data_IF_468220534886
#
_entry.id   IF_468220534886
#
_cell.length_a   1.000
_cell.length_b   1.000
_cell.length_c   1.000
_cell.angle_alpha   90.00
_cell.angle_beta   90.00
_cell.angle_gamma   90.00
#
_symmetry.space_group_name_H-M   'P 1'
#
loop_
_entity.id
_entity.type
_entity.pdbx_description
1 polymer ?
#
# COMPACT_ATOMS: atom_id res chain seq x y z
N UNK A 1 -0.82 -22.70 -3.47
CA UNK A 1 0.37 -21.58 -3.72
C UNK A 1 -1.11 -20.14 -3.47
N UNK A 2 -0.44 -19.35 -2.50
CA UNK A 2 -1.43 -17.38 -2.30
C UNK A 2 -0.59 -16.26 -3.24
N UNK A 3 -1.40 -16.20 -4.86
CA UNK A 3 -1.09 -15.32 -5.24
C UNK A 3 -2.09 -13.87 -5.14
N UNK A 4 -2.81 -14.08 -3.65
CA UNK A 4 -3.98 -13.20 -3.93
C UNK A 4 -3.28 -12.37 -2.95
N UNK A 5 -2.45 -12.10 -2.46
CA UNK A 5 -1.46 -11.41 -1.08
C UNK A 5 0.20 -10.83 -1.83
N UNK A 6 -0.28 -9.46 -1.97
CA UNK A 6 1.07 -8.87 -2.20
C UNK A 6 2.36 -8.22 -1.77
N UNK A 7 2.93 -9.29 -1.11
CA UNK A 7 4.13 -9.24 -0.42
C UNK A 7 5.46 -9.58 -1.19
N UNK A 8 6.75 -9.04 -0.19
CA UNK A 8 7.82 -9.25 -0.69
C UNK A 8 8.01 -11.01 -1.00
N UNK A 9 8.43 -11.36 -1.89
CA UNK A 9 8.78 -12.75 -2.40
C UNK A 9 9.82 -13.38 -2.02
N UNK A 10 10.65 -12.59 -0.92
CA UNK A 10 11.96 -13.64 -0.41
C UNK A 10 11.85 -13.42 0.93
N UNK A 11 10.65 -13.30 1.66
CA UNK A 11 10.38 -13.46 3.09
C UNK A 11 11.12 -12.59 3.91
N UNK A 12 10.88 -11.89 5.02
CA UNK A 12 11.26 -11.11 5.94
C UNK A 12 13.27 -11.54 5.89
N UNK A 13 13.63 -10.04 6.58
CA UNK A 13 15.05 -10.59 6.56
C UNK A 13 15.26 -11.16 7.60
N UNK A 14 16.43 -11.70 7.55
CA UNK A 14 17.06 -12.65 8.71
C UNK A 14 17.20 -12.30 10.09
N UNK A 15 17.36 -11.43 10.61
CA UNK A 15 17.53 -10.70 11.43
C UNK A 15 16.42 -10.48 12.47
N UNK A 16 15.33 -10.71 11.70
CA UNK A 16 13.85 -10.51 12.01
C UNK A 16 13.74 -11.99 12.95
N UNK A 17 13.79 -13.12 12.83
CA UNK A 17 13.68 -14.06 13.60
C UNK A 17 14.56 -14.19 14.66
N UNK A 18 15.47 -13.23 14.57
CA UNK A 18 16.14 -13.33 16.00
C UNK A 18 15.74 -12.25 16.82
N UNK A 19 15.21 -11.10 16.22
CA UNK A 19 14.63 -9.95 17.31
C UNK A 19 12.95 -10.71 17.71
N UNK A 20 12.48 -11.22 16.95
CA UNK A 20 11.14 -11.67 17.60
C UNK A 20 11.45 -12.69 18.41
N UNK A 21 12.53 -13.76 18.55
CA UNK A 21 12.56 -14.58 19.55
C UNK A 21 13.47 -13.91 20.99
N UNK A 22 13.68 -12.87 21.18
CA UNK A 22 14.51 -12.05 22.08
C UNK A 22 13.34 -11.28 22.67
N UNK A 23 12.21 -11.15 22.09
CA UNK A 23 10.65 -10.55 22.87
C UNK A 23 10.44 -10.94 24.31
N UNK A 24 10.66 -10.53 25.47
CA UNK A 24 9.97 -10.84 26.88
C UNK A 24 8.65 -10.99 26.53
N UNK A 25 7.30 -11.92 26.40
CA UNK A 25 5.88 -12.16 26.03
C UNK A 25 5.52 -11.75 27.44
N UNK A 26 6.23 -11.49 28.73
CA UNK A 26 5.41 -11.04 29.76
C UNK A 26 5.73 -9.72 30.27
N UNK A 27 5.86 -9.20 29.24
CA UNK A 27 6.51 -7.34 29.17
C UNK A 27 5.30 -6.72 28.63
N UNK A 28 4.74 -5.70 28.55
CA UNK A 28 3.96 -4.72 27.80
C UNK A 28 5.34 -4.09 27.13
N UNK A 29 4.96 -3.81 25.54
CA UNK A 29 5.64 -3.02 25.10
C UNK A 29 6.21 -1.67 25.05
N UNK A 30 6.90 -0.86 24.81
CA UNK A 30 6.91 0.32 24.89
C UNK A 30 5.80 0.83 24.13
N UNK A 31 4.55 1.96 24.74
CA UNK A 31 3.83 2.50 24.23
C UNK A 31 3.96 3.13 23.28
N UNK A 32 5.25 3.75 23.16
CA UNK A 32 5.55 5.03 22.46
C UNK A 32 6.54 4.35 21.45
N UNK A 33 6.32 3.22 20.96
CA UNK A 33 7.31 2.43 20.12
C UNK A 33 8.68 3.42 20.08
N UNK A 34 9.03 3.91 20.70
CA UNK A 34 10.76 4.63 20.91
C UNK A 34 11.72 4.40 19.89
N UNK A 35 12.30 3.06 20.12
CA UNK A 35 13.10 2.50 19.37
C UNK A 35 12.79 2.11 18.09
N UNK A 36 11.73 1.78 18.16
CA UNK A 36 10.73 2.09 16.72
C UNK A 36 11.23 3.00 15.37
N UNK A 37 10.59 4.11 16.58
CA UNK A 37 10.65 5.55 15.79
C UNK A 37 11.88 6.19 15.25
N UNK A 38 12.70 5.92 16.51
CA UNK A 38 14.20 6.64 16.11
C UNK A 38 14.49 5.36 15.22
N UNK A 39 14.46 4.10 14.83
CA UNK A 39 15.09 3.97 13.46
C UNK A 39 14.46 4.16 12.60
N UNK A 40 12.89 4.29 12.34
CA UNK A 40 12.65 4.60 11.32
C UNK A 40 13.42 6.35 11.07
N UNK A 41 13.41 6.79 11.66
CA UNK A 41 13.80 8.17 11.92
C UNK A 41 15.34 7.99 11.14
N UNK A 42 16.29 7.16 11.61
CA UNK A 42 17.60 6.79 11.48
C UNK A 42 17.75 6.53 9.55
N UNK A 43 16.56 5.54 9.30
CA UNK A 43 16.34 4.77 8.31
C UNK A 43 16.59 5.74 7.09
N UNK A 44 15.00 6.99 6.93
CA UNK A 44 14.63 7.82 6.61
C UNK A 44 15.13 8.91 6.24
N UNK A 45 16.47 9.72 7.13
CA UNK A 45 17.17 10.20 7.06
C UNK A 45 17.90 10.96 6.21
N UNK A 46 18.43 11.81 6.26
CA UNK A 46 20.06 12.03 4.74
C UNK A 46 20.97 12.99 6.06
N UNK A 47 21.99 13.19 5.55
CA UNK A 47 22.88 14.23 5.73
C UNK A 47 22.04 15.55 5.25
N UNK A 48 21.10 15.88 4.49
CA UNK A 48 20.69 17.16 4.34
C UNK A 48 19.53 17.33 4.98
N UNK A 49 19.05 16.61 5.47
CA UNK A 49 17.42 16.35 5.87
C UNK A 49 16.88 15.61 7.02
N UNK A 50 17.43 15.58 8.10
CA UNK A 50 17.11 15.11 9.46
C UNK A 50 15.27 14.90 9.86
N UNK A 51 15.10 13.41 9.98
CA UNK A 51 13.45 13.62 10.66
C UNK A 51 13.03 13.65 12.25
N UNK A 52 12.55 14.78 12.81
CA UNK A 52 12.35 14.53 13.89
C UNK A 52 11.48 13.36 14.42
N UNK A 53 11.76 12.83 15.48
CA UNK A 53 10.99 11.81 16.07
C UNK A 53 9.16 11.69 16.25
N UNK A 54 8.98 13.42 16.45
CA UNK A 54 7.90 13.45 16.76
C UNK A 54 6.93 13.70 15.92
N UNK A 55 7.49 13.49 14.37
CA UNK A 55 6.71 13.34 13.16
C UNK A 55 6.34 11.86 12.67
N UNK A 56 7.11 10.87 13.12
CA UNK A 56 7.12 9.44 13.19
C UNK A 56 5.31 8.75 14.05
N UNK A 57 4.65 8.48 13.55
CA UNK A 57 3.47 7.49 14.31
C UNK A 57 3.65 5.84 13.71
N UNK A 58 4.06 4.98 14.52
CA UNK A 58 4.19 3.49 14.09
C UNK A 58 2.47 3.07 14.64
N UNK A 59 2.24 2.44 13.79
CA UNK A 59 0.64 1.60 13.88
C UNK A 59 0.58 0.25 13.94
N UNK A 60 -0.38 -0.61 14.59
CA UNK A 60 -0.68 -1.75 14.06
C UNK A 60 -1.15 -2.38 12.71
N UNK A 61 -0.05 -2.36 11.63
CA UNK A 61 -0.08 -2.06 10.52
C UNK A 61 -1.03 -0.61 10.11
N UNK A 62 -0.46 0.06 8.76
CA UNK A 62 -1.32 0.84 8.39
C UNK A 62 -2.35 1.13 8.11
N UNK A 63 -3.47 0.07 8.03
CA UNK A 63 -5.01 0.27 8.51
C UNK A 63 -5.10 0.68 9.63
N UNK A 64 -4.24 0.75 11.25
CA UNK A 64 -4.80 1.60 12.27
C UNK A 64 -4.91 3.23 11.94
N UNK A 65 -3.79 3.24 11.11
CA UNK A 65 -3.52 4.63 11.05
C UNK A 65 -4.77 5.46 10.01
N UNK A 66 -5.23 4.24 9.30
CA UNK A 66 -6.49 5.22 8.48
C UNK A 66 -7.66 4.89 9.28
N UNK A 67 -8.12 4.21 10.31
CA UNK A 67 -8.79 4.51 11.26
C UNK A 67 -8.93 5.22 12.15
N UNK A 68 -7.59 5.98 12.57
CA UNK A 68 -6.96 6.96 13.62
C UNK A 68 -7.63 8.55 12.88
N UNK A 69 -7.06 7.86 11.43
CA UNK A 69 -7.49 9.59 10.37
C UNK A 69 -8.83 9.77 10.64
N UNK A 70 -9.26 8.65 10.05
CA UNK A 70 -10.92 8.82 10.17
C UNK A 70 -11.65 9.36 11.48
N UNK A 71 -11.50 8.85 12.68
CA UNK A 71 -11.86 9.67 13.58
C UNK A 71 -11.66 10.63 14.39
N UNK A 72 -10.33 11.10 13.65
CA UNK A 72 -9.75 12.66 13.99
C UNK A 72 -10.05 13.44 12.95
N UNK A 73 -10.62 13.57 11.72
CA UNK A 73 -10.63 14.29 10.66
C UNK A 73 -12.17 14.23 10.62
N UNK A 74 -12.99 13.06 10.37
CA UNK A 74 -14.20 12.84 9.63
C UNK A 74 -15.29 12.68 11.01
N UNK A 75 -14.72 12.65 12.34
CA UNK A 75 -16.15 12.67 13.30
C UNK A 75 -17.43 13.30 13.49
N UNK A 76 -17.42 14.32 12.67
CA UNK A 76 -18.72 15.29 12.59
C UNK A 76 -19.09 15.37 11.50
N UNK A 77 -18.92 14.49 10.45
CA UNK A 77 -19.79 14.28 9.01
C UNK A 77 -19.07 14.56 8.47
N UNK A 78 -17.48 14.21 8.80
CA UNK A 78 -16.21 15.40 7.63
C UNK A 78 -16.28 14.66 6.14
N UNK A 79 -16.24 15.21 5.46
CA UNK A 79 -15.61 14.70 3.76
C UNK A 79 -14.31 14.26 3.53
N UNK A 80 -14.32 12.89 2.27
CA UNK A 80 -13.40 12.55 2.34
C UNK A 80 -13.25 12.28 0.73
N UNK A 81 -12.12 12.78 -0.10
CA UNK A 81 -11.96 12.32 -0.99
C UNK A 81 -11.16 11.00 -1.42
N UNK A 82 -11.78 10.21 -2.33
CA UNK A 82 -10.80 8.60 -2.26
C UNK A 82 -11.08 8.81 -3.92
N UNK A 83 -9.66 8.50 -4.17
CA UNK A 83 -9.31 7.80 -6.01
C UNK A 83 -9.63 6.42 -5.96
N UNK A 84 -10.81 6.26 -6.64
CA UNK A 84 -11.06 4.91 -6.93
C UNK A 84 -10.52 4.45 -8.90
N UNK A 85 -10.70 3.10 -9.13
CA UNK A 85 -10.66 2.04 -7.33
C UNK A 85 -9.64 1.95 -6.85
N UNK A 86 -9.80 1.37 -5.49
CA UNK A 86 -8.26 1.61 -5.01
C UNK A 86 -8.96 0.51 -3.34
N UNK A 87 -7.77 0.55 -2.38
CA UNK A 87 -8.11 -0.17 -1.27
C UNK A 87 -9.38 0.20 -0.34
N UNK A 88 -9.81 -0.68 -0.13
CA UNK A 88 -11.53 -0.48 0.47
C UNK A 88 -11.44 -0.40 1.80
N UNK A 89 -10.78 -0.87 2.29
CA UNK A 89 -10.59 -0.29 3.73
C UNK A 89 -10.63 1.25 4.01
N UNK A 90 -10.23 2.22 2.94
CA UNK A 90 -10.46 3.87 3.22
C UNK A 90 -11.88 4.21 3.46
N UNK A 91 -12.86 3.40 2.32
CA UNK A 91 -14.04 3.58 2.22
C UNK A 91 -14.70 3.21 3.57
N UNK A 92 -14.35 2.01 3.97
CA UNK A 92 -14.65 1.30 5.08
C UNK A 92 -14.42 2.20 6.48
N UNK A 93 -13.17 1.95 6.59
CA UNK A 93 -12.67 3.64 8.02
C UNK A 93 -13.85 4.85 7.85
N UNK A 94 -13.60 5.18 6.61
CA UNK A 94 -14.71 6.81 6.21
C UNK A 94 -16.17 6.60 6.61
N UNK A 95 -16.65 5.29 6.63
CA UNK A 95 -18.23 4.91 6.77
C UNK A 95 -18.35 4.64 8.52
N UNK A 96 -17.42 4.16 8.64
CA UNK A 96 -17.24 3.53 10.52
C UNK A 96 -17.81 4.95 11.20
N UNK A 97 -17.31 6.28 10.18
CA UNK A 97 -17.91 7.96 10.95
C UNK A 97 -18.57 8.06 10.47
N UNK A 98 -19.55 8.22 9.43
CA UNK A 98 -20.60 8.49 9.09
C UNK A 98 -20.28 9.47 8.42
N UNK A 99 -19.09 9.62 7.50
CA UNK A 99 -18.34 11.04 6.49
C UNK A 99 -19.56 10.38 5.23
N UNK A 100 -19.45 11.93 4.55
CA UNK A 100 -19.29 11.36 2.82
C UNK A 100 -18.25 11.62 2.57
N UNK A 101 -18.40 10.71 1.58
CA UNK A 101 -17.50 9.97 0.31
C UNK A 101 -17.49 9.99 -0.89
N UNK A 102 -16.52 11.32 -1.17
CA UNK A 102 -16.97 11.49 -3.04
C UNK A 102 -16.03 10.25 -3.78
N UNK A 103 -15.87 10.09 -4.74
CA UNK A 103 -15.07 9.03 -5.72
C UNK A 103 -14.81 9.67 -6.95
N UNK A 104 -13.28 10.00 -7.06
CA UNK A 104 -12.98 10.18 -8.15
C UNK A 104 -12.61 8.39 -8.82
N UNK A 105 -13.40 8.44 -9.72
CA UNK A 105 -13.02 6.96 -10.74
C UNK A 105 -11.90 7.40 -11.67
N UNK A 106 -11.18 6.42 -11.69
CA UNK A 106 -10.23 6.32 -12.84
C UNK A 106 -10.84 5.94 -14.26
N UNK A 107 -10.31 5.85 -15.08
CA UNK A 107 -10.42 5.78 -16.66
C UNK A 107 -10.19 3.80 -16.95
N UNK A 108 -10.88 2.92 -16.53
CA UNK A 108 -10.95 1.59 -16.61
C UNK A 108 -10.87 0.78 -18.17
N UNK A 109 -11.52 1.89 -19.05
CA UNK A 109 -10.59 1.34 -20.45
C UNK A 109 -9.30 1.96 -21.11
N UNK A 110 -8.71 2.80 -20.37
CA UNK A 110 -7.36 2.97 -21.04
C UNK A 110 -6.23 2.57 -19.65
N UNK A 111 -5.71 3.28 -19.22
CA UNK A 111 -4.26 3.55 -18.42
C UNK A 111 -4.57 3.10 -16.67
N UNK A 112 -6.18 3.01 -16.11
CA UNK A 112 -6.48 3.18 -15.02
C UNK A 112 -6.15 4.54 -14.23
N UNK A 113 -5.72 5.81 -15.23
CA UNK A 113 -5.54 7.26 -14.61
C UNK A 113 -6.68 7.61 -14.62
N UNK A 114 -6.38 8.67 -13.61
CA UNK A 114 -7.45 9.73 -12.34
C UNK A 114 -7.01 10.88 -13.57
N UNK A 115 -8.34 11.81 -13.69
CA UNK A 115 -8.09 13.41 -14.32
C UNK A 115 -7.58 13.92 -12.93
N UNK A 116 -6.19 14.13 -12.80
CA UNK A 116 -5.83 15.47 -11.57
C UNK A 116 -6.33 16.60 -11.15
N UNK A 117 -6.40 17.42 -13.15
CA UNK A 117 -7.10 18.24 -12.93
C UNK A 117 -8.65 18.35 -12.13
N UNK A 118 -9.32 17.81 -12.66
CA UNK A 118 -10.74 16.85 -11.64
C UNK A 118 -10.53 17.04 -10.40
N UNK A 119 -9.66 16.07 -10.03
CA UNK A 119 -9.12 15.99 -8.75
C UNK A 119 -9.30 17.04 -7.83
N UNK A 120 -8.16 18.01 -8.38
CA UNK A 120 -7.67 19.37 -7.87
C UNK A 120 -9.18 19.86 -7.93
N UNK A 121 -9.53 20.53 -8.53
CA UNK A 121 -11.31 20.76 -8.53
C UNK A 121 -11.98 20.28 -7.97
N UNK A 122 -12.10 19.30 -7.59
CA UNK A 122 -13.21 18.91 -6.51
C UNK A 122 -12.36 19.05 -5.34
N UNK A 123 -10.94 19.17 -4.75
CA UNK A 123 -10.34 19.20 -3.99
C UNK A 123 -10.74 20.94 -3.16
N UNK A 124 -10.69 21.72 -4.33
CA UNK A 124 -10.93 23.22 -3.94
C UNK A 124 -11.89 23.81 -3.89
N UNK A 125 -12.86 23.12 -4.95
CA UNK A 125 -14.63 23.23 -4.52
C UNK A 125 -15.74 22.15 -2.94
N UNK A 126 -15.07 21.00 -3.39
CA UNK A 126 -15.77 20.35 -1.80
C UNK A 126 -15.18 20.30 -0.57
N UNK A 127 -13.90 20.72 -0.84
CA UNK A 127 -13.30 20.97 0.48
C UNK A 127 -12.87 20.16 1.83
N UNK A 128 -12.66 18.59 0.94
CA UNK A 128 -12.83 17.39 2.01
C UNK A 128 -11.90 17.85 2.94
N UNK A 129 -12.20 17.45 4.31
CA UNK A 129 -11.31 17.23 5.58
C UNK A 129 -10.13 16.40 5.09
N UNK A 130 -10.02 15.36 4.24
CA UNK A 130 -9.81 14.32 3.94
C UNK A 130 -9.32 13.97 2.62
N UNK A 131 -7.80 13.68 2.04
CA UNK A 131 -7.68 13.73 0.45
C UNK A 131 -7.08 12.62 0.46
N UNK A 132 -7.56 11.02 0.27
CA UNK A 132 -6.64 9.86 0.35
C UNK A 132 -5.97 8.87 -0.96
N UNK A 133 -5.03 9.11 -1.38
CA UNK A 133 -4.69 8.70 -2.22
C UNK A 133 -3.50 7.55 -2.55
N UNK A 134 -3.36 5.71 -3.05
CA UNK A 134 -2.51 5.02 -2.73
C UNK A 134 -1.97 4.92 -3.87
N UNK A 135 -0.34 5.15 -3.53
CA UNK A 135 0.57 5.54 -4.61
C UNK A 135 1.98 4.71 -4.28
N UNK A 136 2.50 3.63 -5.47
CA UNK A 136 1.53 2.74 -6.48
C UNK A 136 0.40 1.85 -5.97
N UNK A 137 -1.13 2.22 -6.91
CA UNK A 137 -2.27 1.98 -6.33
C UNK A 137 -2.27 1.22 -6.29
N UNK A 138 -3.16 0.56 -4.98
CA UNK A 138 -4.00 -1.34 -5.35
C UNK A 138 -5.78 -0.73 -5.97
N UNK A 139 -5.93 -1.52 -6.96
CA UNK A 139 -5.31 -2.78 -7.59
C UNK A 139 -4.28 -2.75 -8.91
N UNK A 140 -4.72 -1.31 -9.40
CA UNK A 140 -4.27 -1.05 -10.65
C UNK A 140 -2.84 -0.94 -10.84
N UNK A 141 -1.80 -0.74 -10.09
CA UNK A 141 -0.19 -0.45 -9.70
C UNK A 141 0.00 0.93 -10.36
N UNK A 142 -0.66 1.79 -10.62
CA UNK A 142 -0.53 3.25 -11.55
C UNK A 142 0.15 3.75 -10.50
N UNK A 143 1.19 4.57 -10.88
CA UNK A 143 1.94 5.09 -9.93
C UNK A 143 1.95 6.59 -10.54
N UNK A 144 1.60 7.36 -9.69
CA UNK A 144 1.74 9.13 -9.73
C UNK A 144 2.85 9.46 -9.21
N UNK A 145 3.60 10.89 -10.75
CA UNK A 145 4.56 10.96 -10.39
C UNK A 145 4.91 12.47 -9.59
N UNK A 146 5.55 12.61 -8.99
CA UNK A 146 6.01 13.74 -8.46
C UNK A 146 5.16 14.90 -8.41
N UNK A 147 4.85 15.55 -9.97
CA UNK A 147 3.83 16.61 -10.42
C UNK A 147 2.37 16.58 -10.14
N UNK A 148 1.97 15.39 -10.28
CA UNK A 148 0.65 15.13 -9.88
C UNK A 148 0.14 15.25 -8.46
N UNK A 149 1.08 14.47 -8.03
CA UNK A 149 0.75 14.72 -6.32
C UNK A 149 1.15 15.98 -5.79
N UNK A 150 2.14 16.77 -6.10
CA UNK A 150 2.45 18.20 -6.50
C UNK A 150 1.15 18.91 -6.03
N UNK A 151 0.24 18.49 -7.80
CA UNK A 151 -0.79 19.26 -7.71
C UNK A 151 -1.86 19.29 -6.45
N UNK A 152 -2.05 17.77 -6.34
CA UNK A 152 -2.93 17.76 -5.23
C UNK A 152 -2.62 18.16 -3.84
N UNK A 153 -1.33 18.35 -3.41
CA UNK A 153 -0.66 18.47 -2.45
C UNK A 153 -1.19 20.02 -2.43
N UNK A 154 -0.65 20.87 -3.66
CA UNK A 154 -1.14 21.95 -3.39
C UNK A 154 -2.68 22.99 -3.70
N UNK A 155 -3.82 21.56 -4.34
CA UNK A 155 -4.86 21.93 -3.98
C UNK A 155 -5.79 21.88 -2.42
N UNK A 156 -4.86 21.00 -1.73
CA UNK A 156 -5.04 20.51 -0.18
C UNK A 156 -5.01 21.34 0.64
N UNK A 157 -4.10 21.75 0.40
CA UNK A 157 -3.27 23.35 1.32
C UNK A 157 -4.30 24.49 0.97
N UNK A 158 -4.44 24.57 -0.19
CA UNK A 158 -5.70 25.91 -0.49
C UNK A 158 -6.91 25.30 0.35
N UNK A 159 -7.49 24.58 0.08
CA UNK A 159 -9.02 23.60 0.68
C UNK A 159 -8.77 23.52 2.47
N UNK A 160 -7.42 23.35 2.99
CA UNK A 160 -7.42 22.94 4.78
C UNK A 160 -7.38 22.02 4.82
N UNK A 161 -7.31 20.97 3.37
CA UNK A 161 -7.65 19.24 3.63
C UNK A 161 -5.86 18.65 4.07
N UNK A 162 -5.67 17.30 4.46
CA UNK A 162 -4.86 16.44 4.71
C UNK A 162 -5.10 15.36 3.80
N UNK A 163 -3.98 15.58 2.80
CA UNK A 163 -3.41 14.94 1.55
C UNK A 163 -2.88 13.61 2.29
N UNK A 164 -3.23 11.53 1.93
CA UNK A 164 -2.72 11.33 2.95
C UNK A 164 -2.03 10.07 1.08
N UNK A 165 -1.22 10.51 1.50
CA UNK A 165 -0.31 9.68 -0.07
C UNK A 165 0.09 7.91 0.96
N UNK A 166 -0.77 7.22 0.43
CA UNK A 166 -0.32 5.59 1.09
C UNK A 166 0.74 4.57 -0.04
N UNK A 167 2.16 4.65 0.48
CA UNK A 167 3.07 4.35 -0.36
C UNK A 167 3.53 2.33 0.46
N UNK A 168 2.25 2.28 0.75
CA UNK A 168 2.66 0.56 0.74
C UNK A 168 2.98 -0.14 -0.21
N UNK A 169 3.30 0.09 -1.37
CA UNK A 169 3.93 -0.62 -2.33
C UNK A 169 5.32 0.28 -2.85
N UNK A 170 5.49 1.29 -2.13
CA UNK A 170 6.43 2.45 -2.99
C UNK A 170 8.41 1.87 -2.88
N UNK A 171 8.24 0.97 -2.17
CA UNK A 171 9.64 0.02 -2.17
C UNK A 171 9.54 -0.94 -3.73
N UNK A 172 8.46 -1.22 -3.70
CA UNK A 172 8.89 -2.29 -5.33
C UNK A 172 8.60 -1.18 -6.62
N UNK A 173 8.40 0.11 -6.78
CA UNK A 173 9.01 0.65 -7.73
C UNK A 173 10.14 0.76 -8.19
N UNK A 174 10.63 0.57 -9.50
CA UNK A 174 11.80 0.98 -9.98
C UNK A 174 12.72 1.92 -9.66
N UNK A 175 12.22 3.08 -10.51
CA UNK A 175 13.20 4.68 -9.99
C UNK A 175 11.78 5.54 -9.43
N UNK A 176 11.65 5.78 -8.00
CA UNK A 176 10.75 5.91 -6.93
C UNK A 176 11.30 7.61 -6.81
N UNK A 177 10.81 8.48 -7.01
CA UNK A 177 10.83 9.79 -7.08
C UNK A 177 10.66 10.35 -5.39
N UNK A 178 11.18 10.91 -4.80
CA UNK A 178 11.84 10.88 -2.89
C UNK A 178 10.59 11.95 -2.53
N UNK A 179 9.66 10.72 -2.26
CA UNK A 179 8.19 11.62 -1.92
C UNK A 179 8.67 11.91 -0.28
N UNK A 180 9.97 12.02 0.53
CA UNK A 180 10.01 12.51 1.33
C UNK A 180 10.34 14.03 1.56
N UNK A 181 10.12 14.52 0.07
CA UNK A 181 10.26 15.93 0.09
C UNK A 181 9.03 17.01 0.34
N UNK A 182 7.95 16.16 0.12
CA UNK A 182 6.16 16.40 0.68
C UNK A 182 6.23 16.58 1.85
N UNK A 183 7.49 16.14 3.11
CA UNK A 183 7.11 16.56 4.24
C UNK A 183 7.53 18.04 4.69
N UNK A 184 7.78 18.52 4.07
CA UNK A 184 8.18 20.20 3.96
C UNK A 184 6.89 20.53 4.17
N UNK A 185 5.82 20.07 3.48
CA UNK A 185 4.05 20.23 3.46
C UNK A 185 3.40 19.95 4.90
N UNK A 186 2.85 20.58 5.58
CA UNK A 186 2.08 20.62 6.69
C UNK A 186 1.07 19.48 6.40
N UNK A 187 -0.02 19.57 5.35
CA UNK A 187 -0.83 19.11 4.80
C UNK A 187 -1.32 18.07 4.42
N UNK A 188 0.04 17.66 4.73
CA UNK A 188 0.74 16.08 3.53
C UNK A 188 1.45 14.95 4.58
N UNK A 189 0.68 13.89 4.52
CA UNK A 189 0.57 12.49 5.30
C UNK A 189 1.43 11.78 4.47
N UNK A 190 2.54 10.94 4.94
CA UNK A 190 2.71 9.30 4.11
C UNK A 190 2.66 8.72 4.84
N UNK A 191 2.21 7.56 4.48
CA UNK A 191 1.99 5.82 5.10
C UNK A 191 2.53 5.21 4.03
N UNK A 192 3.66 4.24 5.11
CA UNK A 192 4.34 3.21 4.83
C UNK A 192 3.90 2.09 5.38
N UNK A 193 4.13 0.62 5.19
CA UNK A 193 3.48 -0.62 5.40
C UNK A 193 4.79 -1.72 5.04
N UNK A 194 4.84 -1.82 6.44
CA UNK A 194 6.04 -3.03 6.79
C UNK A 194 5.72 -4.30 6.23
N UNK A 195 4.67 -4.48 6.43
CA UNK A 195 3.71 -5.89 6.09
C UNK A 195 4.00 -6.30 4.23
N UNK A 196 4.01 -5.38 3.57
CA UNK A 196 4.49 -5.31 2.16
C UNK A 196 6.17 -5.65 2.00
N UNK A 197 6.63 -4.62 2.31
CA UNK A 197 8.00 -4.79 2.03
C UNK A 197 9.15 -5.62 2.83
N UNK A 198 8.40 -5.88 3.74
CA UNK A 198 9.55 -6.42 4.35
C UNK A 198 8.89 -7.86 4.64
N UNK A 199 7.94 -8.40 4.31
CA UNK A 199 7.23 -9.47 4.69
C UNK A 199 6.75 -9.60 5.45
N UNK A 200 6.01 -8.74 6.84
CA UNK A 200 6.06 -9.39 8.25
C UNK A 200 4.36 -9.18 8.21
N UNK A 201 3.80 -9.47 7.21
CA UNK A 201 2.05 -9.53 7.47
C UNK A 201 1.55 -9.61 8.56
N UNK A 202 1.62 -10.82 9.27
CA UNK A 202 1.69 -11.68 10.75
C UNK A 202 1.79 -10.55 11.65
N UNK A 203 3.44 -9.82 12.22
CA UNK A 203 3.14 -9.07 12.51
C UNK A 203 1.99 -7.57 13.34
N UNK A 204 1.66 -7.11 11.88
CA UNK A 204 1.03 -6.01 11.69
C UNK A 204 1.92 -4.97 12.12
N UNK A 205 2.74 -4.18 11.10
CA UNK A 205 3.08 -3.19 11.31
C UNK A 205 3.67 -2.14 10.40
N UNK A 206 2.75 -0.85 10.39
CA UNK A 206 3.18 0.02 9.18
C UNK A 206 3.83 1.50 10.27
N UNK A 207 3.82 2.67 9.49
CA UNK A 207 4.04 3.93 10.36
C UNK A 207 3.55 4.89 9.21
N UNK A 208 3.39 6.35 9.72
CA UNK A 208 3.62 7.15 9.22
C UNK A 208 4.35 8.48 9.25
N UNK A 209 4.23 9.21 8.44
CA UNK A 209 5.12 10.35 8.50
C UNK A 209 4.80 11.59 7.99
N UNK A 210 4.25 12.69 9.09
CA UNK A 210 3.75 13.73 8.62
C UNK A 210 4.12 14.92 9.28
N UNK A 211 3.47 16.59 9.81
CA UNK A 211 4.10 16.97 10.31
C UNK A 211 4.00 16.89 12.21
N UNK A 212 4.22 17.39 13.17
CA UNK A 212 4.13 17.25 14.24
C UNK A 212 3.09 17.21 15.23
N UNK A 213 2.11 18.11 14.36
CA UNK A 213 0.61 18.86 15.06
C UNK A 213 -0.19 17.09 14.32
N UNK A 214 -0.22 16.92 12.95
CA UNK A 214 -0.69 15.90 12.55
C UNK A 214 -0.54 14.56 13.52
N UNK A 215 0.70 14.06 13.59
CA UNK A 215 1.37 13.06 14.44
C UNK A 215 0.76 13.41 15.99
N UNK A 216 0.80 14.55 16.87
CA UNK A 216 0.06 14.59 17.75
C UNK A 216 -1.13 14.29 17.91
N UNK A 217 -2.05 14.61 17.10
CA UNK A 217 -3.41 14.86 16.81
C UNK A 217 -3.54 13.13 17.09
N UNK A 218 -2.69 12.33 15.78
CA UNK A 218 -3.09 11.32 15.86
C UNK A 218 -3.29 10.20 17.24
N UNK A 219 -1.95 10.44 17.86
CA UNK A 219 -1.64 10.01 19.19
C UNK A 219 -2.42 10.22 20.39
N UNK A 220 -3.26 11.20 20.47
CA UNK A 220 -4.32 11.17 21.50
C UNK A 220 -5.23 10.29 21.35
N UNK A 221 -6.04 9.59 19.92
CA UNK A 221 -6.84 9.18 19.76
C UNK A 221 -6.38 7.20 19.47
N UNK A 222 -4.82 6.93 19.75
CA UNK A 222 -4.23 5.48 19.64
C UNK A 222 -4.26 5.02 21.09
N UNK A 223 -4.83 3.92 21.18
CA UNK A 223 -4.60 3.24 22.10
C UNK A 223 -3.75 2.26 23.07
N UNK A 224 -2.90 2.88 23.81
CA UNK A 224 -2.05 2.26 24.64
C UNK A 224 -1.22 1.03 24.01
N UNK A 225 -0.15 0.96 23.73
CA UNK A 225 -0.31 -0.77 23.57
C UNK A 225 -0.35 -1.22 22.36
N UNK A 226 -0.56 -0.64 20.97
CA UNK A 226 -1.63 -0.93 20.07
C UNK A 226 -0.39 -1.72 19.18
N UNK A 227 0.65 -1.22 19.04
CA UNK A 227 1.59 -1.65 18.52
C UNK A 227 2.41 -2.89 18.88
N UNK A 228 2.45 -4.36 18.67
CA UNK A 228 2.72 -5.14 19.76
C UNK A 228 4.52 -5.43 19.53
N UNK A 229 4.56 -5.65 20.86
CA UNK A 229 6.54 -5.68 21.05
C UNK A 229 7.36 -6.73 19.94
N UNK A 230 6.56 -7.66 19.13
CA UNK A 230 7.11 -8.81 18.38
C UNK A 230 7.34 -7.92 16.72
N UNK A 231 6.43 -6.78 16.71
CA UNK A 231 6.45 -5.90 15.90
C UNK A 231 7.51 -4.87 15.22
N UNK A 232 7.72 -4.62 17.23
CA UNK A 232 8.49 -3.40 17.29
C UNK A 232 9.63 -3.48 16.81
N UNK A 233 10.57 -4.94 17.84
CA UNK A 233 11.67 -5.37 17.47
C UNK A 233 12.04 -5.99 15.98
N UNK A 234 11.19 -6.25 15.49
CA UNK A 234 10.91 -7.08 14.03
C UNK A 234 11.12 -6.01 13.15
N UNK A 235 10.57 -4.56 13.33
CA UNK A 235 10.44 -3.54 12.64
C UNK A 235 12.14 -2.59 12.78
N UNK A 236 12.25 -2.55 14.01
CA UNK A 236 14.24 -2.16 14.29
C UNK A 236 15.00 -2.87 13.09
N UNK A 237 14.67 -4.26 13.70
CA UNK A 237 15.84 -5.53 13.16
C UNK A 237 15.74 -5.16 11.43
N UNK A 238 14.67 -5.49 11.01
CA UNK A 238 14.35 -4.89 9.16
C UNK A 238 14.61 -3.99 8.58
N UNK A 239 14.53 -2.68 9.39
CA UNK A 239 15.42 -1.40 8.89
C UNK A 239 16.68 -1.27 9.05
N UNK A 240 17.35 -2.31 9.83
CA UNK A 240 18.83 -2.45 9.83
C UNK A 240 19.49 -3.29 8.85
N UNK A 241 18.58 -4.06 7.88
CA UNK A 241 19.44 -4.64 6.97
C UNK A 241 19.01 -3.81 5.51
N UNK A 242 20.08 -2.63 5.41
CA UNK A 242 20.21 -1.72 4.58
C UNK A 242 19.89 -2.09 2.70
N UNK A 243 20.37 -3.55 2.82
CA UNK A 243 20.69 -4.20 1.18
C UNK A 243 19.35 -4.68 1.15
N UNK A 244 17.89 -5.41 1.78
CA UNK A 244 17.32 -6.12 1.72
C UNK A 244 16.01 -5.68 0.70
N UNK A 245 15.42 -4.15 1.07
CA UNK A 245 14.32 -3.55 -0.28
C UNK A 245 15.14 -3.74 -1.64
N UNK A 246 16.63 -3.76 -1.61
CA UNK A 246 17.07 -3.76 -3.35
C UNK A 246 17.08 -5.20 -4.04
N UNK A 247 17.27 -5.88 -3.04
CA UNK A 247 17.29 -7.74 -3.18
C UNK A 247 15.85 -7.99 -3.46
N UNK A 248 14.72 -7.54 -2.83
CA UNK A 248 13.31 -7.97 -3.16
C UNK A 248 13.03 -7.17 -3.98
N UNK A 249 13.63 -5.74 -4.59
CA UNK A 249 13.00 -5.27 -5.17
C UNK A 249 13.61 -5.90 -6.78
N UNK A 250 14.23 -6.25 -6.93
CA UNK A 250 15.64 -7.21 -8.56
C UNK A 250 14.15 -8.49 -8.35
N UNK A 251 13.98 -9.02 -7.11
CA UNK A 251 13.05 -10.53 -7.12
C UNK A 251 11.91 -10.21 -7.70
N UNK A 252 11.24 -8.83 -6.93
CA UNK A 252 9.79 -9.17 -7.86
C UNK A 252 10.35 -8.34 -9.26
N UNK A 253 11.22 -7.43 -9.89
CA UNK A 253 10.94 -7.30 -11.13
C UNK A 253 11.20 -8.15 -12.22
N UNK A 254 12.52 -9.12 -11.80
CA UNK A 254 12.58 -10.51 -12.39
C UNK A 254 11.08 -11.47 -12.72
N UNK A 255 10.53 -11.71 -11.55
CA UNK A 255 9.67 -12.57 -11.63
C UNK A 255 8.34 -11.81 -11.93
N UNK A 256 8.18 -10.32 -12.22
CA UNK A 256 7.27 -9.61 -12.60
C UNK A 256 7.05 -9.32 -14.20
N UNK A 257 8.54 -9.33 -14.50
CA UNK A 257 8.40 -9.24 -16.29
C UNK A 257 8.59 -10.50 -16.99
N UNK A 258 9.07 -11.89 -16.29
CA UNK A 258 8.78 -13.20 -16.43
C UNK A 258 6.95 -13.18 -16.67
N UNK A 259 6.26 -12.92 -15.78
CA UNK A 259 4.86 -13.57 -15.47
C UNK A 259 4.54 -12.64 -16.70
N UNK A 260 4.26 -11.34 -16.86
CA UNK A 260 3.62 -10.35 -17.45
C UNK A 260 3.60 -11.07 -18.89
N UNK A 261 4.88 -11.36 -19.47
CA UNK A 261 5.33 -11.62 -20.78
C UNK A 261 4.58 -13.01 -21.24
N UNK A 262 4.91 -14.14 -20.04
CA UNK A 262 3.92 -15.35 -20.40
C UNK A 262 2.37 -15.36 -20.56
N UNK A 263 1.78 -13.55 -19.73
CA UNK A 263 0.17 -13.66 -19.70
C UNK A 263 0.01 -13.32 -21.10
N UNK A 264 0.78 -12.16 -21.67
CA UNK A 264 0.58 -11.69 -22.77
C UNK A 264 0.76 -12.20 -23.74
N UNK A 265 1.78 -13.28 -24.20
CA UNK A 265 2.12 -14.28 -24.67
C UNK A 265 0.38 -15.05 -24.60
N UNK A 266 -0.46 -15.56 -23.75
CA UNK A 266 -1.98 -15.89 -23.95
C UNK A 266 -2.72 -15.21 -24.34
N UNK A 267 -2.16 -13.80 -24.90
CA UNK A 267 -3.75 -13.15 -25.34
C UNK A 267 -3.98 -12.50 -24.68
N UNK A 268 -3.70 -12.11 -22.94
CA UNK A 268 -4.32 -11.71 -22.22
C UNK A 268 -3.38 -10.06 -21.80
N UNK A 269 -4.30 -9.24 -21.57
CA UNK A 269 -4.25 -7.84 -21.65
C UNK A 269 -3.85 -7.81 -19.95
N UNK A 270 -2.61 -6.86 -19.93
CA UNK A 270 -1.58 -7.11 -18.69
C UNK A 270 -1.14 -5.80 -18.75
N UNK A 271 -2.05 -5.18 -18.06
CA UNK A 271 -1.51 -3.40 -18.06
C UNK A 271 -0.18 -3.12 -16.85
N UNK A 272 0.50 -2.02 -17.19
CA UNK A 272 1.28 -1.65 -16.52
C UNK A 272 1.40 -1.53 -14.75
N UNK A 273 2.39 -2.38 -14.33
CA UNK A 273 2.20 -2.48 -12.69
C UNK A 273 3.25 -1.66 -11.92
N UNK A 274 3.51 -0.69 -11.32
CA UNK A 274 4.44 -0.29 -10.26
C UNK A 274 4.75 -0.96 -8.98
N UNK A 275 4.14 -2.03 -9.03
CA UNK A 275 4.07 -2.65 -7.61
C UNK A 275 4.14 -3.86 -7.56
N UNK A 276 4.56 -4.49 -6.19
CA UNK A 276 4.70 -6.17 -6.80
C UNK A 276 3.70 -7.03 -6.87
N UNK A 277 2.79 -6.68 -8.05
CA UNK A 277 1.37 -7.70 -8.13
C UNK A 277 1.12 -6.55 -9.47
N UNK A 278 0.40 -7.64 -10.49
CA UNK A 278 0.00 -7.57 -11.67
C UNK A 278 -1.37 -6.94 -11.72
N UNK A 279 -2.31 -6.92 -12.72
CA UNK A 279 -3.46 -7.24 -12.97
C UNK A 279 -3.66 -7.92 -14.35
N UNK A 280 -4.64 -8.67 -14.53
CA UNK A 280 -4.29 -9.54 -15.74
C UNK A 280 -6.38 -9.57 -16.18
N UNK A 281 -6.74 -8.91 -17.47
CA UNK A 281 -7.66 -9.28 -17.73
C UNK A 281 -8.25 -10.55 -18.25
N UNK A 282 -9.17 -11.03 -17.95
CA UNK A 282 -9.66 -12.50 -17.89
C UNK A 282 -10.81 -12.52 -18.64
N UNK A 283 -12.06 -11.48 -18.20
CA UNK A 283 -13.57 -11.76 -18.97
C UNK A 283 -14.05 -11.77 -17.65
N UNK A 284 -14.12 -12.69 -16.78
CA UNK A 284 -14.75 -13.32 -15.75
C UNK A 284 -13.99 -13.82 -14.83
N UNK A 285 -13.40 -13.02 -13.68
CA UNK A 285 -12.60 -13.26 -12.77
C UNK A 285 -12.78 -14.03 -11.70
N UNK A 286 -14.22 -14.09 -11.34
CA UNK A 286 -14.94 -15.17 -10.69
C UNK A 286 -14.44 -16.83 -11.35
N UNK A 287 -14.91 -16.65 -12.21
CA UNK A 287 -14.71 -17.89 -13.16
C UNK A 287 -12.53 -18.52 -13.09
N UNK A 288 -12.29 -17.72 -13.50
CA UNK A 288 -10.97 -17.89 -13.56
C UNK A 288 -10.21 -18.18 -12.34
N UNK A 289 -10.60 -17.28 -11.14
CA UNK A 289 -9.88 -17.93 -9.55
C UNK A 289 -10.81 -19.34 -9.15
N UNK A 290 -12.06 -19.50 -9.92
CA UNK A 290 -12.08 -20.81 -9.27
C UNK A 290 -11.80 -21.99 -10.01
N UNK A 291 -11.35 -22.00 -11.27
CA UNK A 291 -10.33 -23.03 -11.95
C UNK A 291 -8.82 -22.99 -11.63
N UNK A 292 -8.72 -21.68 -11.31
CA UNK A 292 -7.16 -21.76 -10.83
C UNK A 292 -6.86 -22.40 -9.31
N UNK A 293 -7.68 -22.22 -8.42
CA UNK A 293 -8.17 -22.37 -7.22
C UNK A 293 -8.65 -23.98 -7.26
N UNK A 294 -9.09 -24.71 -7.86
CA UNK A 294 -8.93 -26.45 -8.16
C UNK A 294 -7.43 -26.80 -8.64
N UNK A 295 -6.55 -25.90 -9.40
CA UNK A 295 -5.41 -26.37 -9.45
C UNK A 295 -4.35 -25.74 -8.04
N UNK A 296 -4.80 -25.44 -7.04
CA UNK A 296 -4.23 -25.16 -5.72
C UNK A 296 -3.14 -23.72 -5.48
N UNK A 297 -4.21 -22.54 -7.15
CA UNK A 297 -3.42 -21.27 -7.04
C UNK A 297 -4.47 -20.83 -6.77
N UNK A 298 -4.71 -19.49 -5.84
CA UNK A 298 -5.23 -18.19 -5.36
C UNK A 298 -4.79 -17.59 -5.72
N UNK A 299 -6.07 -16.44 -6.70
CA UNK A 299 -5.83 -15.17 -7.38
C UNK A 299 -6.47 -14.40 -6.74
N UNK A 300 -6.84 -13.26 -6.46
CA UNK A 300 -7.21 -11.93 -6.08
C UNK A 300 -8.28 -11.41 -7.25
N UNK A 301 -9.47 -12.13 -7.10
CA UNK A 301 -10.42 -11.35 -8.00
C UNK A 301 -10.97 -10.21 -7.53
N UNK A 302 -11.00 -9.19 -8.85
CA UNK A 302 -11.13 -7.84 -8.40
C UNK A 302 -12.56 -6.91 -8.32
N UNK A 303 -13.45 -7.72 -8.72
CA UNK A 303 -15.08 -8.07 -8.49
C UNK A 303 -15.12 -6.35 -7.49
N UNK A 304 -14.55 -6.56 -6.07
CA UNK A 304 -14.77 -5.95 -4.75
C UNK A 304 -14.30 -4.29 -5.40
N UNK A 305 -13.27 -4.65 -6.75
CA UNK A 305 -13.07 -3.59 -6.68
C UNK A 305 -13.56 -2.40 -7.76
N UNK A 306 -14.82 -2.97 -8.62
CA UNK A 306 -15.64 -2.71 -9.57
C UNK A 306 -15.22 -3.42 -10.39
N UNK A 307 -14.10 -4.01 -10.69
CA UNK A 307 -13.22 -4.87 -11.62
C UNK A 307 -13.78 -6.34 -12.40
N UNK A 308 -14.86 -6.67 -12.75
CA UNK A 308 -15.19 -8.22 -12.28
C UNK A 308 -14.28 -8.98 -13.80
N UNK A 309 -14.10 -8.13 -14.51
CA UNK A 309 -13.29 -8.73 -15.61
C UNK A 309 -11.87 -8.75 -15.28
N UNK A 310 -11.09 -8.39 -13.84
CA UNK A 310 -9.58 -8.16 -13.97
C UNK A 310 -9.48 -9.65 -12.28
N UNK A 311 -8.44 -10.24 -13.00
CA UNK A 311 -7.60 -10.78 -11.65
C UNK A 311 -6.60 -9.97 -11.32
N UNK A 312 -5.86 -9.88 -10.46
CA UNK A 312 -4.73 -8.97 -9.41
C UNK A 312 -3.61 -10.68 -8.98
N UNK A 313 -2.78 -10.06 -9.20
CA UNK A 313 -1.77 -11.72 -9.34
C UNK A 313 -0.73 -10.60 -8.52
N UNK A 314 -0.13 -11.70 -6.72
CA UNK A 314 0.78 -10.87 -6.41
C UNK A 314 1.99 -11.89 -6.81
N UNK A 315 2.79 -10.49 -6.91
CA UNK A 315 4.62 -11.30 -7.25
C UNK A 315 5.15 -12.14 -6.30
N UNK A 316 5.33 -13.63 -6.72
CA UNK A 316 5.84 -14.16 -5.60
C UNK A 316 7.77 -14.96 -6.30
N UNK A 317 8.21 -16.18 -5.79
CA UNK A 317 9.43 -16.00 -6.54
C UNK A 317 9.20 -16.71 -7.87
N UNK A 318 10.29 -16.76 -8.57
CA UNK A 318 10.47 -16.98 -9.77
C UNK A 318 9.50 -18.11 -10.35
N UNK A 319 10.21 -19.18 -9.70
CA UNK A 319 9.67 -20.27 -9.82
C UNK A 319 8.09 -20.92 -9.11
N UNK A 320 7.98 -19.76 -8.56
CA UNK A 320 6.11 -20.01 -8.15
C UNK A 320 5.77 -19.44 -9.39
N UNK A 321 5.98 -18.28 -10.05
CA UNK A 321 5.51 -17.75 -10.99
C UNK A 321 5.63 -18.11 -12.39
N UNK A 322 6.40 -19.68 -12.80
CA UNK A 322 6.29 -20.31 -13.78
C UNK A 322 5.14 -21.40 -13.64
N UNK A 323 5.13 -21.38 -11.86
CA UNK A 323 4.08 -22.61 -11.83
C UNK A 323 2.45 -22.32 -12.41
N UNK A 324 2.59 -21.03 -11.95
CA UNK A 324 1.26 -20.18 -12.32
C UNK A 324 1.08 -19.97 -13.69
N UNK A 325 1.81 -19.83 -14.59
CA UNK A 325 1.78 -19.30 -15.77
C UNK A 325 1.14 -20.39 -16.35
N UNK A 326 1.90 -21.99 -15.91
CA UNK A 326 1.60 -23.02 -16.89
C UNK A 326 -0.09 -22.86 -16.59
N UNK A 327 -0.41 -22.77 -14.95
CA UNK A 327 -1.71 -23.18 -14.38
C UNK A 327 -2.58 -21.87 -15.08
N UNK A 328 -2.33 -20.85 -15.79
CA UNK A 328 -3.02 -19.71 -16.63
C UNK A 328 -3.20 -20.36 -17.91
N UNK A 329 -2.10 -21.09 -18.65
CA UNK A 329 -2.28 -21.36 -20.04
C UNK A 329 -3.08 -22.43 -20.26
N UNK A 330 -3.30 -23.87 -19.33
CA UNK A 330 -4.21 -24.73 -18.74
C UNK A 330 -5.48 -24.38 -19.11
N UNK A 331 -5.88 -23.26 -17.72
CA UNK A 331 -7.27 -22.90 -17.60
C UNK A 331 -7.66 -22.08 -19.00
N UNK A 332 -6.53 -20.69 -19.64
CA UNK A 332 -7.23 -20.54 -21.45
C UNK A 332 -7.89 -21.43 -22.15
N UNK A 333 -6.87 -22.19 -22.14
CA UNK A 333 -7.35 -23.43 -23.32
C UNK A 333 -8.37 -24.46 -23.19
N UNK A 334 -8.97 -23.70 -21.68
CA UNK A 334 -10.01 -24.82 -21.38
C UNK A 334 -11.23 -24.11 -21.13
N UNK A 335 -10.98 -22.50 -21.33
CA UNK A 335 -12.27 -21.44 -21.49
C UNK A 335 -12.61 -21.06 -23.00
N UNK A 336 -11.42 -21.29 -23.96
CA UNK A 336 -11.74 -21.66 -25.54
C UNK A 336 -12.76 -22.19 -25.64
N UNK A 337 -12.35 -23.66 -25.24
CA UNK A 337 -13.19 -24.96 -25.82
C UNK A 337 -14.47 -25.08 -25.17
N UNK A 338 -14.90 -24.23 -24.76
CA UNK A 338 -16.23 -24.05 -24.40
C UNK A 338 -17.11 -23.03 -24.62
#
# INVERSE_FOLDING_TARGET
MDFSASISPIGPPEGVWEAIRSVDLSAYPDPECLELREAICRYISTPSRQISIERVLAGNGSTEIFHLLTRVYLANQGTALLLTPTYGEYDGACRLTGAEILNLEADLTGDFRWDIRAATRIIETKKPELVIVCNPNNPTGVYLVRQEIGYLADAAKVAGSLLVVDEAYLSFVEDPWNSLELLDRSEVMLVRSMTKDYAQTALRLGYALASEEVVSRLREYQPDWSVNGLAQKAGVSALADTGYLHRAREAVFSAKNFLSDELRALGLEVPRSEANFILAKVGDAAKWRSLLLAKGMVVRDCTSFGMPEYIRVGIRPLADCQLLAAAMAEVAQAALAE
#
